data_IF_518255646952
#
_entry.id   IF_518255646952
#
_cell.length_a   1.000
_cell.length_b   1.000
_cell.length_c   1.000
_cell.angle_alpha   90.00
_cell.angle_beta   90.00
_cell.angle_gamma   90.00
#
_symmetry.space_group_name_H-M   'P 1'
#
loop_
_entity.id
_entity.type
_entity.pdbx_description
1 polymer ?
#
# COMPACT_ATOMS: atom_id res chain seq x y z
N UNK A 1 23.60 -10.18 -16.92
CA UNK A 1 22.89 -10.44 -15.97
C UNK A 1 22.08 -8.96 -15.90
N UNK A 2 20.48 -8.77 -16.38
CA UNK A 2 20.01 -7.57 -16.35
C UNK A 2 19.55 -7.35 -15.08
N UNK A 3 20.30 -6.28 -14.42
CA UNK A 3 20.02 -6.15 -13.24
C UNK A 3 18.86 -4.87 -13.30
N UNK A 4 17.51 -5.70 -12.15
CA UNK A 4 16.66 -4.82 -12.14
C UNK A 4 16.47 -3.31 -11.52
N UNK A 5 15.96 -2.39 -11.62
CA UNK A 5 16.17 -1.22 -11.06
C UNK A 5 14.98 -1.43 -9.98
N UNK A 6 16.03 -0.41 -8.72
CA UNK A 6 15.48 -0.54 -7.09
C UNK A 6 14.74 0.95 -7.27
N UNK A 7 13.73 1.09 -6.24
CA UNK A 7 12.97 1.88 -6.06
C UNK A 7 12.22 2.03 -4.66
N UNK A 8 12.12 3.05 -3.89
CA UNK A 8 11.24 3.49 -2.78
C UNK A 8 10.98 4.48 -2.68
N UNK A 9 9.23 4.43 -2.44
CA UNK A 9 8.30 5.65 -2.82
C UNK A 9 7.55 5.56 -1.70
N UNK A 10 7.05 6.70 -0.96
CA UNK A 10 6.13 7.15 -0.55
C UNK A 10 4.86 7.11 -0.59
N UNK A 11 3.41 6.39 -0.56
CA UNK A 11 2.27 6.20 -0.98
C UNK A 11 1.00 5.23 -0.77
N UNK A 12 -0.13 5.43 -0.92
CA UNK A 12 -1.24 4.28 -0.75
C UNK A 12 -1.75 3.89 -2.45
N UNK A 13 -1.75 2.36 -1.90
CA UNK A 13 -2.65 1.39 -3.27
C UNK A 13 -3.66 2.18 -3.57
N UNK A 14 -4.39 2.56 -4.85
CA UNK A 14 -5.68 2.52 -5.03
C UNK A 14 -6.51 1.23 -5.31
N UNK A 15 -6.43 0.67 -5.25
CA UNK A 15 -6.42 -1.21 -5.37
C UNK A 15 -5.52 -2.29 -4.80
N UNK A 16 -5.93 -3.51 -3.96
CA UNK A 16 -5.10 -4.10 -3.87
C UNK A 16 -4.22 -4.42 -4.89
N UNK A 17 -3.27 -4.91 -4.06
CA UNK A 17 -1.87 -5.04 -5.16
C UNK A 17 -1.99 -6.88 -5.74
N UNK A 18 -2.05 -6.80 -7.08
CA UNK A 18 -2.29 -8.43 -7.56
C UNK A 18 -1.28 -8.60 -8.58
N UNK A 19 -0.58 -10.16 -8.66
CA UNK A 19 0.38 -10.02 -9.95
C UNK A 19 -0.88 -10.48 -11.27
N UNK A 20 0.39 -10.09 -12.34
CA UNK A 20 -0.74 -9.64 -13.58
C UNK A 20 -1.19 -8.47 -13.51
N UNK A 21 -1.58 -8.14 -13.05
CA UNK A 21 -1.92 -6.56 -13.14
C UNK A 21 -1.07 -5.59 -12.86
N UNK A 22 -1.25 -3.90 -13.33
CA UNK A 22 -0.58 -3.35 -12.98
C UNK A 22 -1.13 -2.68 -11.50
N UNK A 23 0.11 -1.89 -10.64
CA UNK A 23 -0.15 -1.18 -9.31
C UNK A 23 -0.77 0.17 -9.67
N UNK A 24 -1.75 0.46 -9.00
CA UNK A 24 -2.23 2.11 -8.93
C UNK A 24 -1.56 2.76 -7.94
N UNK A 25 -0.44 3.67 -7.80
CA UNK A 25 -0.30 4.10 -6.74
C UNK A 25 -0.59 5.89 -6.37
N UNK A 26 -1.06 6.02 -5.55
CA UNK A 26 -1.45 7.74 -5.18
C UNK A 26 0.02 7.95 -4.55
N UNK A 27 0.62 9.02 -5.00
CA UNK A 27 2.00 9.88 -4.26
C UNK A 27 1.77 10.96 -4.73
N UNK A 28 1.80 11.90 -3.51
CA UNK A 28 2.10 13.24 -3.62
C UNK A 28 0.89 14.40 -4.64
N UNK A 29 -0.04 14.17 -4.43
CA UNK A 29 -1.19 14.10 -5.50
C UNK A 29 -1.01 14.08 -6.71
N UNK A 30 0.06 12.89 -7.36
CA UNK A 30 -0.22 12.16 -8.34
C UNK A 30 -0.32 10.60 -8.64
N UNK A 31 -1.02 10.42 -9.53
CA UNK A 31 -1.75 8.61 -9.18
C UNK A 31 -0.34 8.27 -10.25
N UNK A 32 0.08 7.26 -10.23
CA UNK A 32 1.34 6.64 -10.61
C UNK A 32 0.61 5.10 -10.89
N UNK A 33 0.84 4.63 -12.21
CA UNK A 33 0.49 3.45 -12.95
C UNK A 33 2.09 2.51 -13.10
N UNK A 34 2.23 1.85 -12.68
CA UNK A 34 3.31 0.91 -13.03
C UNK A 34 3.24 -0.41 -14.18
N UNK A 35 4.11 -0.74 -14.28
CA UNK A 35 4.37 -2.00 -15.33
C UNK A 35 3.41 -3.40 -14.50
N UNK A 36 3.45 -3.89 -14.98
CA UNK A 36 2.56 -5.53 -14.62
C UNK A 36 3.41 -5.86 -13.63
N UNK A 37 2.94 -6.11 -12.00
CA UNK A 37 3.32 -6.83 -11.14
C UNK A 37 3.76 -8.51 -11.37
N UNK A 38 4.81 -8.86 -11.35
CA UNK A 38 5.02 -9.98 -11.84
C UNK A 38 5.48 -10.95 -10.26
N UNK A 39 5.66 -10.07 -9.01
CA UNK A 39 5.83 -11.03 -7.80
C UNK A 39 6.16 -10.06 -6.56
N UNK A 40 5.24 -10.51 -5.49
CA UNK A 40 5.03 -9.73 -4.21
C UNK A 40 5.73 -10.28 -3.23
N UNK A 41 6.91 -9.57 -2.59
CA UNK A 41 7.47 -10.34 -1.90
C UNK A 41 6.90 -10.11 -0.05
N UNK A 42 6.79 -8.99 0.01
CA UNK A 42 6.23 -8.40 1.18
C UNK A 42 5.28 -7.94 0.93
N UNK A 43 4.11 -8.17 2.38
CA UNK A 43 3.05 -6.94 2.40
C UNK A 43 2.37 -7.09 3.56
N UNK A 44 3.24 -5.75 4.23
CA UNK A 44 2.45 -5.69 5.74
C UNK A 44 1.52 -4.04 5.36
N UNK A 45 1.27 -3.73 6.17
CA UNK A 45 0.46 -2.49 6.48
C UNK A 45 1.15 -1.29 6.69
N UNK A 46 2.36 -1.58 6.79
CA UNK A 46 3.40 -0.10 6.79
C UNK A 46 3.92 0.09 5.34
N UNK A 47 4.56 -1.43 5.06
CA UNK A 47 5.32 -1.49 4.15
C UNK A 47 5.11 -2.81 2.99
N UNK A 48 5.38 -2.51 1.81
CA UNK A 48 4.77 -3.59 0.99
C UNK A 48 6.38 -3.56 -0.19
N UNK A 49 6.51 -4.81 -0.68
CA UNK A 49 7.73 -4.75 -1.39
C UNK A 49 7.08 -5.96 -2.56
N UNK A 50 7.48 -4.98 -3.41
CA UNK A 50 6.53 -5.74 -5.18
C UNK A 50 7.59 -5.50 -6.36
N UNK A 51 7.74 -6.66 -7.42
CA UNK A 51 8.25 -6.67 -8.34
C UNK A 51 7.37 -6.72 -9.86
N UNK A 52 8.06 -5.71 -10.72
CA UNK A 52 7.24 -5.25 -11.72
C UNK A 52 8.52 -5.97 -13.18
N UNK A 53 8.48 -5.90 -13.99
CA UNK A 53 9.35 -6.21 -15.34
C UNK A 53 10.36 -6.06 -15.35
N UNK A 54 10.86 -4.91 -14.84
CA UNK A 54 11.72 -4.16 -14.74
C UNK A 54 12.53 -3.62 -13.20
N UNK A 55 11.54 -3.43 -12.46
CA UNK A 55 11.65 -2.85 -11.12
C UNK A 55 11.02 -3.58 -10.23
N UNK A 56 12.23 -3.37 -8.95
CA UNK A 56 11.75 -3.89 -7.23
C UNK A 56 11.45 -2.60 -6.51
N UNK A 57 9.82 -2.76 -6.38
CA UNK A 57 9.71 -1.29 -5.43
C UNK A 57 9.49 -1.78 -3.85
N UNK A 58 9.74 -0.98 -3.31
CA UNK A 58 9.48 -0.59 -2.00
C UNK A 58 8.72 0.34 -1.42
N UNK A 59 7.36 -0.16 -1.16
CA UNK A 59 6.12 1.45 -1.25
C UNK A 59 6.27 1.15 0.09
N UNK A 60 6.25 2.14 0.56
CA UNK A 60 6.13 3.05 2.36
C UNK A 60 4.92 3.39 2.26
N UNK A 61 3.70 2.61 3.03
CA UNK A 61 2.65 2.93 3.31
C UNK A 61 2.46 4.03 4.73
N UNK A 62 1.82 5.09 3.67
CA UNK A 62 1.39 5.81 4.82
C UNK A 62 0.96 5.05 6.37
N UNK A 63 0.30 5.44 7.39
CA UNK A 63 0.09 4.96 8.39
C UNK A 63 -1.28 5.61 8.41
N UNK A 64 -2.30 4.42 7.98
CA UNK A 64 -3.88 4.77 7.99
C UNK A 64 -4.64 5.58 9.36
N UNK A 65 -4.94 6.11 9.26
CA UNK A 65 -5.36 6.83 10.22
C UNK A 65 -6.58 5.70 10.68
N UNK A 66 -5.84 5.66 12.14
CA UNK A 66 -6.78 4.16 13.02
C UNK A 66 -7.94 5.00 13.49
N UNK A 67 -8.79 4.68 12.70
CA UNK A 67 -10.16 5.18 13.26
C UNK A 67 -10.88 4.81 14.51
N UNK A 68 -10.43 6.13 15.37
CA UNK A 68 -10.72 6.53 16.72
C UNK A 68 -11.87 5.19 17.30
N UNK A 69 -11.74 4.36 17.55
CA UNK A 69 -12.84 3.56 18.04
C UNK A 69 -13.42 4.46 18.66
N UNK A 70 -14.63 5.16 19.10
CA UNK A 70 -15.19 6.07 19.70
C UNK A 70 -15.86 5.16 20.97
N UNK A 71 -15.37 5.00 22.40
CA UNK A 71 -16.03 4.33 23.41
C UNK A 71 -17.53 4.62 23.11
N UNK A 72 -18.27 3.62 23.01
CA UNK A 72 -19.75 3.32 23.19
C UNK A 72 -20.14 4.05 24.71
N UNK A 73 -21.08 4.95 24.48
CA UNK A 73 -21.49 6.09 25.58
C UNK A 73 -22.29 4.67 26.88
N UNK A 74 -22.11 4.52 28.21
CA UNK A 74 -22.91 3.75 28.92
C UNK A 74 -24.08 4.49 29.10
N UNK A 75 -25.16 3.28 28.59
CA UNK A 75 -26.68 3.74 29.33
C UNK A 75 -26.42 3.80 30.62
N UNK A 76 -27.19 5.64 31.12
CA UNK A 76 -27.79 5.18 32.47
C UNK A 76 -29.28 4.33 32.69
N UNK A 77 -28.76 3.03 33.63
CA UNK A 77 -29.71 2.28 34.06
C UNK A 77 -30.54 3.45 34.81
N UNK A 78 -31.81 3.84 34.98
CA UNK A 78 -32.42 4.67 35.92
C UNK A 78 -32.83 3.41 37.31
N UNK A 79 -32.91 3.84 38.34
CA UNK A 79 -33.78 2.84 39.48
C UNK A 79 -34.05 3.86 40.54
#
# INVERSE_FOLDING_TARGET
MTEKKSTTMHGVLVYPLQIGACALIFHRGQLIRTSTVVAIHYDAPEVMQFETLNTHYTLLLDPTPQMAANPTMPVLAAA
#
